data_IF_581627827727
#
_entry.id   IF_581627827727
#
_cell.length_a   1.000
_cell.length_b   1.000
_cell.length_c   1.000
_cell.angle_alpha   90.00
_cell.angle_beta   90.00
_cell.angle_gamma   90.00
#
_symmetry.space_group_name_H-M   'P 1'
#
loop_
_entity.id
_entity.type
_entity.pdbx_description
1 polymer ?
#
# COMPACT_ATOMS: atom_id res chain seq x y z
N UNK A 1 1.83 13.66 17.74
CA UNK A 1 1.39 14.34 16.68
C UNK A 1 0.36 13.63 15.92
N UNK A 2 -0.92 13.75 15.46
CA UNK A 2 -1.91 13.30 14.83
C UNK A 2 -1.24 13.62 13.24
N UNK A 3 -0.78 12.36 13.16
CA UNK A 3 -0.88 11.85 11.46
C UNK A 3 -1.82 11.96 10.90
N UNK A 4 -2.32 12.88 9.85
CA UNK A 4 -3.09 12.67 8.62
C UNK A 4 -2.59 11.63 7.79
N UNK A 5 -3.76 10.13 7.54
CA UNK A 5 -3.01 8.78 7.25
C UNK A 5 -2.89 8.87 5.14
N UNK A 6 -3.86 10.31 4.82
CA UNK A 6 -3.89 10.25 3.13
C UNK A 6 -2.71 11.24 2.95
N UNK A 7 -2.11 12.41 3.93
CA UNK A 7 -0.81 12.61 3.81
C UNK A 7 0.09 12.01 3.65
N UNK A 8 0.27 10.82 5.13
CA UNK A 8 1.06 9.84 5.34
C UNK A 8 1.28 8.84 4.15
N UNK A 9 0.43 8.87 3.44
CA UNK A 9 0.29 7.76 2.52
C UNK A 9 0.54 8.59 1.24
N UNK A 10 0.48 9.43 1.12
CA UNK A 10 1.00 10.26 -0.23
C UNK A 10 2.45 10.38 -0.31
N UNK A 11 2.98 10.99 1.21
CA UNK A 11 4.53 11.21 0.84
C UNK A 11 5.09 10.07 1.05
N UNK A 12 4.76 8.88 1.69
CA UNK A 12 5.25 7.85 1.68
C UNK A 12 5.14 7.25 0.16
N UNK A 13 4.46 6.88 -0.54
CA UNK A 13 4.30 7.12 -2.30
C UNK A 13 5.64 7.40 -2.87
N UNK A 14 5.62 8.75 -2.29
CA UNK A 14 6.87 9.81 -3.07
C UNK A 14 8.33 9.38 -2.64
N UNK A 15 8.73 9.20 -1.84
CA UNK A 15 9.63 8.65 -1.29
C UNK A 15 10.15 6.89 -1.46
N UNK A 16 8.62 5.98 -2.03
CA UNK A 16 9.09 4.65 -2.06
C UNK A 16 9.61 4.81 -3.32
N UNK A 17 8.76 5.73 -4.25
CA UNK A 17 9.03 5.65 -5.97
C UNK A 17 10.44 6.08 -6.05
N UNK A 18 10.52 6.95 -5.13
CA UNK A 18 12.07 7.73 -5.50
C UNK A 18 13.44 6.73 -5.07
N UNK A 19 12.77 6.01 -4.16
CA UNK A 19 13.84 4.89 -3.40
C UNK A 19 13.80 3.64 -4.47
N UNK A 20 12.74 3.48 -5.02
CA UNK A 20 13.07 2.05 -5.45
C UNK A 20 13.51 2.80 -7.37
N UNK A 21 13.39 3.60 -7.42
CA UNK A 21 13.46 4.36 -8.88
C UNK A 21 13.28 3.02 -10.30
N UNK A 22 14.17 2.61 -10.82
CA UNK A 22 13.95 2.00 -11.90
C UNK A 22 12.72 0.65 -11.35
N UNK A 23 12.95 0.42 -10.33
CA UNK A 23 12.00 -1.10 -9.41
C UNK A 23 10.50 -0.44 -9.13
N UNK A 24 10.99 0.44 -8.87
CA UNK A 24 9.22 1.04 -8.71
C UNK A 24 8.32 0.31 -9.12
N UNK A 25 8.22 0.29 -10.06
CA UNK A 25 7.24 -0.54 -11.33
C UNK A 25 6.36 -1.67 -11.62
N UNK A 26 5.76 -2.28 -12.13
CA UNK A 26 5.00 -3.73 -11.85
C UNK A 26 6.18 -4.99 -12.27
N UNK A 27 5.67 -5.71 -11.53
CA UNK A 27 6.74 -7.00 -11.56
C UNK A 27 6.26 -7.45 -13.08
N UNK A 28 7.46 -8.19 -13.93
CA UNK A 28 7.35 -8.87 -15.21
C UNK A 28 6.52 -10.20 -15.22
N UNK A 29 5.90 -10.62 -13.92
CA UNK A 29 5.39 -11.92 -13.61
C UNK A 29 3.16 -11.13 -13.40
N UNK A 30 3.80 -10.10 -13.83
CA UNK A 30 2.30 -9.49 -13.23
C UNK A 30 1.95 -9.36 -11.36
N UNK A 31 0.88 -8.30 -10.81
CA UNK A 31 0.87 -8.44 -9.87
C UNK A 31 1.39 -6.98 -9.34
N UNK A 32 0.76 -6.74 -8.11
CA UNK A 32 1.15 -5.34 -7.68
C UNK A 32 2.61 -4.73 -8.25
N UNK A 33 2.59 -3.16 -8.42
CA UNK A 33 3.94 -2.44 -8.20
C UNK A 33 4.62 -2.72 -6.90
N UNK A 34 6.19 -2.86 -7.22
CA UNK A 34 6.86 -2.82 -5.89
C UNK A 34 6.74 -2.02 -4.83
N UNK A 35 6.36 -0.57 -5.26
CA UNK A 35 5.47 0.31 -4.30
C UNK A 35 4.33 0.90 -3.76
N UNK A 36 3.95 0.09 -4.16
CA UNK A 36 2.38 -0.15 -3.33
C UNK A 36 2.14 -1.38 -2.28
N UNK A 37 2.99 -2.49 -2.45
CA UNK A 37 3.59 -3.21 -1.20
C UNK A 37 4.28 -2.32 -0.23
N UNK A 38 5.57 -1.59 -0.38
CA UNK A 38 5.79 -1.09 0.73
C UNK A 38 5.55 -0.06 1.23
N UNK A 39 4.09 1.12 0.22
CA UNK A 39 2.86 2.05 1.06
C UNK A 39 2.25 1.23 1.57
N UNK A 40 1.64 -0.02 1.29
CA UNK A 40 0.14 -0.51 2.40
C UNK A 40 1.35 -1.20 4.01
N UNK A 41 2.41 -1.50 3.41
CA UNK A 41 2.83 -1.88 4.40
C UNK A 41 3.12 -0.73 5.61
N UNK A 42 4.08 0.62 5.19
CA UNK A 42 3.60 1.79 6.13
C UNK A 42 2.65 2.12 6.62
N UNK A 43 1.33 2.00 5.88
CA UNK A 43 0.23 2.25 6.74
C UNK A 43 -0.47 1.79 7.57
N UNK A 44 -0.24 -0.22 6.81
CA UNK A 44 -0.51 -0.61 8.00
C UNK A 44 0.33 -0.21 9.67
N UNK A 45 1.52 -0.06 9.43
CA UNK A 45 2.53 0.36 10.68
C UNK A 45 2.12 1.69 11.43
N UNK A 46 1.43 2.38 10.12
CA UNK A 46 1.02 4.19 11.01
C UNK A 46 -0.11 3.98 11.45
N UNK A 47 -1.23 3.09 11.07
CA UNK A 47 -2.87 3.25 11.62
C UNK A 47 -2.58 1.86 12.53
N UNK A 48 -1.68 1.07 12.87
CA UNK A 48 -1.33 0.56 13.96
C UNK A 48 -2.71 -1.12 13.91
N UNK A 49 -2.52 -1.76 12.48
CA UNK A 49 -3.39 -2.76 12.01
C UNK A 49 -2.88 -4.37 11.72
N UNK A 50 -3.16 -5.26 11.88
CA UNK A 50 -2.98 -6.41 11.44
C UNK A 50 -2.71 -6.28 10.01
N UNK A 51 -1.91 -7.27 9.19
CA UNK A 51 -2.47 -7.43 7.56
C UNK A 51 -4.04 -7.74 7.22
N UNK A 52 -4.24 -9.11 8.37
CA UNK A 52 -5.91 -9.70 8.05
C UNK A 52 -6.84 -8.09 8.05
N UNK A 53 -6.41 -7.16 8.94
CA UNK A 53 -7.74 -6.17 8.87
C UNK A 53 -7.16 -4.82 7.69
N UNK A 54 -6.14 -4.81 7.20
CA UNK A 54 -5.66 -4.01 5.80
C UNK A 54 -6.98 -4.10 4.88
N UNK A 55 -6.94 -4.99 4.18
CA UNK A 55 -8.11 -5.25 2.99
C UNK A 55 -9.39 -4.02 3.81
N UNK A 56 -10.17 -4.71 4.62
CA UNK A 56 -11.09 -4.31 5.23
C UNK A 56 -11.22 -2.64 6.04
N UNK A 57 -9.76 -2.02 6.28
CA UNK A 57 -10.16 -0.71 6.49
C UNK A 57 -9.33 -0.17 5.45
N UNK A 58 -9.35 -0.29 4.23
CA UNK A 58 -8.57 0.28 3.06
C UNK A 58 -10.18 0.53 2.01
N UNK A 59 -11.45 -0.27 1.93
CA UNK A 59 -12.72 -0.47 1.81
C UNK A 59 -13.38 0.83 1.94
N UNK A 60 -13.36 1.26 3.33
CA UNK A 60 -13.53 2.41 3.79
C UNK A 60 -13.04 3.79 3.61
N UNK A 61 -11.86 3.98 2.81
CA UNK A 61 -11.00 4.60 2.84
C UNK A 61 -10.20 5.36 1.18
N UNK A 62 -11.67 5.61 0.78
CA UNK A 62 -11.66 5.95 -0.55
C UNK A 62 -10.22 6.91 -1.20
N UNK A 63 -10.27 7.70 -0.38
CA UNK A 63 -8.95 8.60 -0.65
C UNK A 63 -7.65 8.47 -0.51
N UNK A 64 -7.18 6.91 0.17
CA UNK A 64 -6.38 6.21 0.49
C UNK A 64 -6.14 4.96 -1.30
N UNK A 65 -7.63 4.78 -1.38
CA UNK A 65 -7.52 3.77 -2.25
C UNK A 65 -7.44 4.47 -3.89
N UNK A 66 -7.62 5.69 -3.57
CA UNK A 66 -7.58 6.78 -4.95
C UNK A 66 -5.53 7.12 -4.98
N UNK A 67 -5.16 7.37 -4.14
CA UNK A 67 -3.60 7.71 -4.05
C UNK A 67 -2.59 6.53 -4.43
N UNK A 68 -3.46 5.20 -3.91
CA UNK A 68 -2.60 3.44 -4.24
C UNK A 68 -3.12 3.14 -5.63
N UNK A 69 -4.30 3.67 -6.27
CA UNK A 69 -4.87 3.04 -7.16
C UNK A 69 -5.52 2.21 -7.22
N UNK A 70 -6.06 1.94 -6.38
CA UNK A 70 -7.11 0.61 -5.42
C UNK A 70 -8.20 1.06 -5.87
N UNK A 71 -9.03 -0.15 -5.93
CA UNK A 71 -10.55 -0.27 -6.01
C UNK A 71 -11.13 -0.93 -5.12
N UNK A 72 -11.91 0.24 -4.25
CA UNK A 72 -12.53 -0.54 -2.78
C UNK A 72 -13.24 -1.84 -3.17
N UNK A 73 -13.89 -1.83 -4.32
CA UNK A 73 -14.84 -3.10 -4.09
C UNK A 73 -14.18 -4.17 -4.64
N UNK A 74 -12.32 -4.41 -4.88
CA UNK A 74 -11.93 -5.65 -5.65
C UNK A 74 -10.52 -5.26 -4.40
N UNK A 75 -10.60 -5.18 -3.09
CA UNK A 75 -9.63 -5.20 -2.45
C UNK A 75 -8.58 -6.56 -2.44
N UNK A 76 -7.30 -6.67 -2.52
CA UNK A 76 -6.08 -7.73 -2.54
C UNK A 76 -6.38 -8.32 -1.12
N UNK A 77 -6.27 -9.88 -1.25
CA UNK A 77 -6.43 -11.14 -0.22
C UNK A 77 -5.15 -10.17 0.80
N UNK A 78 -4.99 -10.55 1.89
CA UNK A 78 -3.99 -10.35 3.16
C UNK A 78 -2.74 -10.94 3.08
N UNK A 79 -3.10 -12.51 2.22
CA UNK A 79 -1.66 -12.82 1.88
C UNK A 79 -0.68 -12.37 0.79
N UNK A 80 -2.14 -11.85 -0.16
CA UNK A 80 -1.22 -11.00 -0.87
C UNK A 80 0.25 -9.69 -0.80
N UNK A 81 -0.80 -8.90 0.61
CA UNK A 81 0.36 -8.17 1.40
C UNK A 81 1.74 -8.80 2.24
N UNK A 82 0.95 -9.74 2.68
CA UNK A 82 2.16 -10.77 3.36
C UNK A 82 3.20 -10.76 2.48
N UNK A 83 3.08 -11.68 1.50
CA UNK A 83 4.17 -12.54 0.90
C UNK A 83 4.89 -11.76 0.03
N UNK A 84 4.45 -10.38 0.09
CA UNK A 84 4.94 -9.31 -0.63
C UNK A 84 6.80 -9.09 -0.67
N UNK A 85 7.25 -9.71 0.52
CA UNK A 85 8.31 -8.66 0.85
C UNK A 85 9.34 -10.45 0.86
N UNK A 86 8.43 -11.44 0.91
CA UNK A 86 9.48 -12.66 0.27
C UNK A 86 10.26 -13.00 -0.76
N UNK A 87 9.87 -11.91 -1.28
CA UNK A 87 10.27 -12.24 -2.78
C UNK A 87 11.80 -11.86 -3.17
#
# INVERSE_FOLDING_TARGET
>A
MEVDLLDFVEQCRQLVKQALGKHAGEPASGGFARWKHVVLHCFRLEDGHSYRETPNRLQYMTEICDALGLDPDDMPDFTTLYKSFDR
#
